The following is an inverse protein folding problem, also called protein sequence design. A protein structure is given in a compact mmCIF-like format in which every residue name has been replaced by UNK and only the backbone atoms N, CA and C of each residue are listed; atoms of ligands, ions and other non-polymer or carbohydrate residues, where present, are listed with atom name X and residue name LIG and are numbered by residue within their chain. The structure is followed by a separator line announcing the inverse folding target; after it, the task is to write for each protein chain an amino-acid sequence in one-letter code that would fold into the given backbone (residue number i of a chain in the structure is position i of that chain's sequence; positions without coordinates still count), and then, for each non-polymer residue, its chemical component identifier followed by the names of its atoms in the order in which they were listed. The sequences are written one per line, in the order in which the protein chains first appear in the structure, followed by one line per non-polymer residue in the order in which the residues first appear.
data_IF_254406220871
#
_entry.id   IF_254406220871
#
_cell.length_a   1.000
_cell.length_b   1.000
_cell.length_c   1.000
_cell.angle_alpha   90.00
_cell.angle_beta   90.00
_cell.angle_gamma   90.00
#
_symmetry.space_group_name_H-M   'P 1'
#
loop_
_entity.id
_entity.type
_entity.pdbx_description
1 polymer ?
#
# COMPACT_ATOMS: atom_id res chain seq x y z
N UNK A 1 -28.93 -29.44 55.25
CA UNK A 1 -29.19 -28.72 53.97
C UNK A 1 -28.18 -28.05 53.60
N UNK A 2 -27.05 -28.81 52.34
CA UNK A 2 -25.99 -28.56 52.10
C UNK A 2 -26.24 -27.50 50.85
N UNK A 3 -26.06 -26.44 50.78
CA UNK A 3 -26.25 -25.24 49.20
C UNK A 3 -25.43 -25.81 48.40
N UNK A 4 -25.63 -25.74 47.02
CA UNK A 4 -25.01 -26.12 46.17
C UNK A 4 -23.69 -25.10 45.97
N UNK A 5 -22.60 -25.38 45.77
CA UNK A 5 -21.52 -25.09 45.28
C UNK A 5 -21.67 -23.98 44.21
N UNK A 6 -21.90 -22.57 44.19
CA UNK A 6 -21.82 -22.00 42.84
C UNK A 6 -20.18 -22.57 41.75
N UNK A 7 -20.59 -22.69 40.47
CA UNK A 7 -18.91 -23.12 39.74
C UNK A 7 -18.52 -21.71 39.71
N UNK A 8 -16.84 -21.76 39.80
CA UNK A 8 -16.06 -20.66 39.87
C UNK A 8 -15.97 -19.90 38.26
N UNK A 9 -16.56 -18.39 38.22
CA UNK A 9 -17.05 -18.19 36.79
C UNK A 9 -15.57 -17.55 36.69
N UNK A 10 -14.59 -17.98 35.71
CA UNK A 10 -12.98 -17.55 35.65
C UNK A 10 -13.83 -15.83 34.72
N UNK A 11 -12.54 -15.10 35.17
CA UNK A 11 -12.84 -13.74 34.63
C UNK A 11 -12.99 -13.80 33.41
N UNK A 12 -14.08 -12.20 33.13
CA UNK A 12 -14.64 -12.85 31.85
C UNK A 12 -12.87 -12.35 30.74
N UNK A 13 -12.76 -11.75 30.68
CA UNK A 13 -10.59 -11.52 30.34
C UNK A 13 -9.81 -12.64 29.96
N UNK A 14 -9.70 -13.68 30.61
CA UNK A 14 -9.02 -14.64 30.13
C UNK A 14 -9.29 -15.51 28.69
N UNK A 15 -10.80 -15.40 28.90
CA UNK A 15 -10.97 -15.88 26.95
C UNK A 15 -10.57 -14.92 25.93
N UNK A 16 -10.71 -13.42 26.14
CA UNK A 16 -10.49 -12.87 25.27
C UNK A 16 -9.06 -12.51 24.95
N UNK A 17 -8.28 -12.98 25.81
CA UNK A 17 -6.72 -13.06 25.88
C UNK A 17 -6.39 -14.39 25.37
N UNK A 18 -6.64 -15.72 24.98
CA UNK A 18 -6.43 -16.56 23.86
C UNK A 18 -7.31 -16.57 23.10
N UNK A 19 -8.01 -15.75 22.24
CA UNK A 19 -8.30 -15.09 21.46
C UNK A 19 -7.83 -14.59 20.05
N UNK A 20 -7.30 -13.43 21.18
CA UNK A 20 -6.39 -12.25 20.58
C UNK A 20 -4.76 -13.01 20.08
N UNK A 21 -4.67 -14.17 21.59
CA UNK A 21 -3.33 -14.36 20.69
C UNK A 21 -3.28 -15.56 19.35
N UNK A 22 -4.55 -16.31 19.94
CA UNK A 22 -5.02 -17.02 18.31
C UNK A 22 -5.58 -16.00 16.85
N UNK A 23 -5.74 -15.00 17.08
CA UNK A 23 -5.85 -14.31 15.94
C UNK A 23 -4.55 -13.38 15.56
N UNK A 24 -3.39 -13.45 16.88
CA UNK A 24 -2.10 -12.43 16.25
C UNK A 24 -1.86 -13.88 15.05
N UNK A 25 -1.77 -15.61 16.01
CA UNK A 25 -0.88 -16.32 14.99
C UNK A 25 -2.08 -16.39 13.43
N UNK A 26 -3.23 -16.24 13.62
CA UNK A 26 -3.76 -16.65 12.25
C UNK A 26 -3.50 -15.42 11.06
N UNK A 27 -3.16 -13.83 11.76
CA UNK A 27 -2.53 -13.15 10.90
C UNK A 27 -1.12 -13.23 10.70
N UNK A 28 -0.18 -14.15 10.91
CA UNK A 28 0.93 -14.28 11.07
C UNK A 28 1.14 -14.93 9.98
N UNK A 29 0.28 -16.19 9.68
CA UNK A 29 -0.23 -17.22 8.40
C UNK A 29 -0.41 -16.86 7.53
N UNK A 30 -1.24 -15.63 7.38
CA UNK A 30 -1.80 -15.03 6.11
C UNK A 30 -1.03 -14.37 5.75
N UNK A 31 -0.19 -13.29 6.78
CA UNK A 31 1.03 -12.50 6.10
C UNK A 31 2.13 -13.21 5.07
N UNK A 32 2.57 -14.61 5.67
CA UNK A 32 3.43 -15.56 5.62
C UNK A 32 3.28 -16.09 4.24
N UNK A 33 1.92 -16.26 3.79
CA UNK A 33 1.48 -16.86 2.81
C UNK A 33 1.34 -15.72 1.44
N UNK A 34 0.93 -14.52 2.00
CA UNK A 34 0.63 -13.50 0.92
C UNK A 34 2.79 -13.19 0.60
N UNK A 35 3.61 -13.21 1.51
CA UNK A 35 4.62 -12.79 1.15
C UNK A 35 5.15 -13.79 -0.01
N UNK A 36 4.85 -15.00 0.38
CA UNK A 36 5.49 -16.48 -0.85
C UNK A 36 4.14 -16.16 -2.23
N UNK A 37 3.53 -15.80 -1.83
CA UNK A 37 2.66 -15.28 -3.13
C UNK A 37 3.01 -14.25 -3.93
N UNK A 38 3.48 -12.89 -3.24
CA UNK A 38 4.43 -11.94 -4.17
C UNK A 38 5.82 -12.51 -4.27
N UNK A 39 6.23 -12.94 -3.72
CA UNK A 39 7.35 -13.44 -4.31
C UNK A 39 7.57 -14.25 -5.78
N UNK A 40 6.75 -15.38 -5.62
CA UNK A 40 6.05 -15.71 -7.05
C UNK A 40 5.49 -14.79 -8.27
N UNK A 41 4.72 -14.53 -7.83
CA UNK A 41 4.54 -13.48 -8.56
C UNK A 41 5.39 -12.47 -9.43
N UNK A 42 6.45 -12.09 -8.57
CA UNK A 42 7.25 -10.75 -8.98
C UNK A 42 8.50 -12.16 -9.79
N UNK A 43 8.71 -13.39 -9.38
CA UNK A 43 9.48 -14.43 -10.22
C UNK A 43 9.10 -14.62 -11.32
N UNK A 44 7.55 -14.12 -11.65
CA UNK A 44 6.96 -14.40 -13.46
C UNK A 44 7.01 -12.99 -13.86
N UNK A 45 7.57 -12.18 -13.56
CA UNK A 45 7.72 -10.83 -13.81
C UNK A 45 6.95 -9.91 -13.62
N UNK A 46 5.49 -10.01 -12.62
CA UNK A 46 5.07 -9.09 -12.20
C UNK A 46 5.55 -7.77 -11.45
N UNK A 47 5.24 -6.34 -11.77
CA UNK A 47 5.42 -5.55 -11.75
C UNK A 47 4.27 -5.12 -10.55
N UNK A 48 4.53 -5.07 -9.38
CA UNK A 48 3.66 -4.74 -8.16
C UNK A 48 3.76 -3.08 -7.90
N UNK A 49 2.70 -2.84 -7.45
CA UNK A 49 2.61 -1.26 -6.72
C UNK A 49 1.73 -0.49 -7.71
N UNK A 50 1.45 1.04 -7.46
CA UNK A 50 0.83 1.65 -8.35
C UNK A 50 1.21 1.60 -9.79
N UNK A 51 0.16 1.86 -10.78
CA UNK A 51 0.75 1.76 -11.99
C UNK A 51 1.27 3.81 -12.57
N UNK A 52 2.11 3.50 -13.59
CA UNK A 52 2.97 4.97 -13.23
C UNK A 52 2.11 5.58 -14.05
N UNK A 53 1.80 6.87 -13.69
CA UNK A 53 1.18 7.86 -13.92
C UNK A 53 1.46 8.62 -15.21
N UNK A 54 2.15 8.79 -15.24
CA UNK A 54 3.20 9.30 -16.36
C UNK A 54 3.91 8.17 -18.10
N UNK A 55 3.34 7.90 -18.77
CA UNK A 55 3.94 7.24 -19.71
C UNK A 55 5.11 7.79 -20.18
N UNK A 56 5.94 6.94 -20.46
CA UNK A 56 7.44 7.57 -20.94
C UNK A 56 7.52 8.25 -22.09
N UNK A 57 6.56 8.64 -22.93
CA UNK A 57 6.41 9.55 -23.92
C UNK A 57 5.92 11.08 -23.14
N UNK A 58 5.20 11.00 -22.62
CA UNK A 58 4.97 12.30 -21.87
C UNK A 58 5.92 12.93 -21.29
N UNK A 59 7.01 11.69 -20.21
CA UNK A 59 8.50 12.35 -19.08
C UNK A 59 9.02 12.95 -20.36
N UNK A 60 9.29 12.43 -21.62
CA UNK A 60 9.91 12.70 -22.74
C UNK A 60 9.53 14.48 -23.20
N UNK A 61 8.16 14.52 -23.39
CA UNK A 61 7.77 15.73 -23.60
C UNK A 61 7.64 16.65 -22.36
N UNK A 62 7.68 16.64 -21.13
CA UNK A 62 7.61 17.46 -20.23
C UNK A 62 9.20 17.60 -20.04
N UNK A 63 10.30 16.84 -20.33
CA UNK A 63 11.28 17.08 -20.21
C UNK A 63 11.71 18.31 -21.41
N UNK A 64 11.53 18.26 -22.58
CA UNK A 64 11.77 19.01 -23.87
C UNK A 64 11.14 20.45 -23.75
N UNK A 65 9.92 20.47 -23.53
CA UNK A 65 9.16 21.98 -22.98
C UNK A 65 9.75 22.60 -21.83
N UNK A 66 10.17 21.78 -20.56
CA UNK A 66 11.22 22.16 -19.61
C UNK A 66 12.17 22.75 -20.11
N UNK A 67 12.90 22.28 -21.05
CA UNK A 67 14.10 22.64 -21.55
C UNK A 67 13.77 24.05 -22.17
N UNK A 68 12.81 24.90 -22.70
CA UNK A 68 12.52 26.15 -23.41
C UNK A 68 12.43 26.85 -22.51
N UNK A 69 13.78 28.10 -22.93
CA UNK A 69 13.36 29.78 -22.16
C UNK A 69 11.89 29.91 -22.38
N UNK A 70 10.87 29.80 -21.46
CA UNK A 70 9.37 30.51 -21.61
C UNK A 70 7.89 29.48 -21.70
N UNK A 71 8.43 28.34 -21.24
CA UNK A 71 7.69 27.27 -20.46
C UNK A 71 7.11 27.38 -19.24
N UNK A 72 5.65 28.04 -19.25
CA UNK A 72 4.94 28.29 -18.03
C UNK A 72 4.41 26.59 -17.61
N UNK A 73 4.79 26.18 -16.33
CA UNK A 73 4.75 24.88 -15.85
C UNK A 73 3.43 24.72 -15.56
N UNK A 74 2.24 26.40 -15.08
CA UNK A 74 0.95 26.03 -14.94
C UNK A 74 0.18 25.33 -16.40
N UNK A 75 0.34 25.57 -17.74
CA UNK A 75 -0.02 25.38 -19.06
C UNK A 75 0.12 24.18 -19.25
N UNK A 76 1.74 24.14 -18.94
CA UNK A 76 1.92 22.83 -19.09
C UNK A 76 1.44 21.42 -18.63
N UNK A 77 0.69 21.84 -17.69
CA UNK A 77 0.26 20.75 -16.52
C UNK A 77 -0.86 20.75 -17.23
N UNK A 78 -1.77 21.57 -17.56
CA UNK A 78 -3.18 21.80 -18.13
C UNK A 78 -3.38 20.68 -19.09
N UNK A 79 -2.44 20.88 -20.15
CA UNK A 79 -2.33 20.41 -20.93
C UNK A 79 -2.16 19.02 -20.99
N UNK A 80 -0.70 18.16 -19.99
CA UNK A 80 -0.89 17.43 -19.62
C UNK A 80 -1.77 16.49 -18.84
N UNK A 81 -3.12 17.23 -18.41
CA UNK A 81 -4.08 16.68 -17.08
C UNK A 81 -3.26 16.51 -16.14
N UNK A 82 -2.48 16.90 -15.26
CA UNK A 82 -1.51 16.54 -14.16
C UNK A 82 -1.27 18.24 -13.03
N UNK A 83 -1.25 17.73 -11.92
CA UNK A 83 -0.97 18.81 -11.07
C UNK A 83 0.75 19.07 -11.06
N UNK A 84 1.18 20.00 -10.19
CA UNK A 84 2.57 20.36 -11.07
C UNK A 84 3.88 19.52 -10.23
N UNK A 85 2.98 18.67 -8.76
CA UNK A 85 3.76 17.61 -7.80
C UNK A 85 4.42 16.31 -8.73
N UNK A 86 3.55 15.71 -9.35
CA UNK A 86 3.95 14.47 -10.24
C UNK A 86 4.96 15.14 -11.45
N UNK A 87 4.99 16.23 -11.81
CA UNK A 87 5.68 17.03 -12.74
C UNK A 87 6.73 17.21 -12.57
N UNK A 88 6.86 17.56 -11.47
CA UNK A 88 8.42 17.51 -11.12
C UNK A 88 8.77 16.25 -10.51
N UNK A 89 8.42 15.36 -9.55
CA UNK A 89 8.98 13.99 -8.99
C UNK A 89 9.34 13.57 -10.48
N UNK A 90 8.74 13.76 -11.47
CA UNK A 90 9.26 12.46 -12.76
C UNK A 90 10.35 12.99 -13.78
N UNK A 91 10.52 14.80 -13.78
CA UNK A 91 11.15 15.55 -14.62
C UNK A 91 12.69 15.73 -13.92
N UNK A 92 12.27 15.75 -12.43
CA UNK A 92 14.01 16.13 -12.01
C UNK A 92 14.25 15.09 -10.84
N UNK A 93 13.67 13.45 -11.24
CA UNK A 93 14.73 12.69 -10.48
C UNK A 93 15.64 11.67 -11.27
#
# INVERSE_FOLDING_TARGET
MALPSTPRRLPAGWRLGILAALAEFERELISEHAKAGLVAARARGRKGGAPFKMKAAKVRLAMAAMGQSGTKVSELCQELGMIRQPLYQHVGS
#
